data_IF_202438517095
#
_entry.id   IF_202438517095
#
_cell.length_a   1.000
_cell.length_b   1.000
_cell.length_c   1.000
_cell.angle_alpha   90.00
_cell.angle_beta   90.00
_cell.angle_gamma   90.00
#
_symmetry.space_group_name_H-M   'P 1'
#
loop_
_entity.id
_entity.type
_entity.pdbx_description
1 polymer ?
#
# COMPACT_ATOMS: atom_id res chain seq x y z
N UNK A 1 -2.80 3.82 -13.61
CA UNK A 1 -3.84 3.66 -12.61
C UNK A 1 -4.37 1.70 -12.43
N UNK A 2 -3.88 1.29 -11.48
CA UNK A 2 -4.86 -0.23 -11.76
C UNK A 2 -6.35 0.03 -11.04
N UNK A 3 -6.96 -0.62 -11.50
CA UNK A 3 -8.99 -0.80 -11.21
C UNK A 3 -8.43 -1.27 -9.41
N UNK A 4 -9.85 -0.79 -9.05
CA UNK A 4 -9.89 -1.20 -7.85
C UNK A 4 -10.45 -2.52 -7.60
N UNK A 5 -10.92 -2.79 -8.68
CA UNK A 5 -11.58 -4.64 -8.88
C UNK A 5 -9.82 -5.28 -8.84
N UNK A 6 -8.91 -5.07 -9.48
CA UNK A 6 -7.87 -6.08 -10.19
C UNK A 6 -6.78 -5.73 -8.88
N UNK A 7 -6.77 -4.63 -7.81
CA UNK A 7 -5.94 -4.03 -6.47
C UNK A 7 -6.61 -5.49 -5.70
N UNK A 8 -8.33 -5.38 -5.30
CA UNK A 8 -8.83 -6.26 -4.55
C UNK A 8 -8.66 -7.53 -4.89
N UNK A 9 -8.80 -8.02 -6.20
CA UNK A 9 -8.52 -9.36 -6.76
C UNK A 9 -7.36 -10.15 -6.31
N UNK A 10 -6.21 -9.21 -6.09
CA UNK A 10 -5.02 -9.75 -6.24
C UNK A 10 -4.18 -9.40 -4.98
N UNK A 11 -5.35 -9.04 -3.83
CA UNK A 11 -4.81 -8.05 -2.59
C UNK A 11 -3.53 -7.24 -2.31
N UNK A 12 -3.39 -6.28 -3.52
CA UNK A 12 -2.44 -5.53 -3.37
C UNK A 12 -2.76 -4.44 -3.13
N UNK A 13 -2.04 -3.63 -2.42
CA UNK A 13 -2.47 -2.32 -1.36
C UNK A 13 -3.00 -1.30 -2.52
N UNK A 14 -3.75 -0.73 -2.23
CA UNK A 14 -4.56 0.13 -3.06
C UNK A 14 -4.05 1.25 -3.11
N UNK A 15 -2.84 1.52 -1.88
CA UNK A 15 -2.45 3.02 -1.81
C UNK A 15 -1.19 2.70 -2.14
N UNK A 16 0.09 3.91 -2.55
CA UNK A 16 1.18 3.84 -2.67
C UNK A 16 2.10 4.06 -1.59
N UNK A 17 1.47 4.36 -0.45
CA UNK A 17 2.16 5.00 0.59
C UNK A 17 3.69 4.88 1.18
N UNK A 18 3.64 3.26 0.96
CA UNK A 18 5.16 3.08 1.19
C UNK A 18 6.30 3.90 0.35
N UNK A 19 5.71 3.41 -0.74
CA UNK A 19 6.63 4.46 -2.19
C UNK A 19 7.11 5.57 -1.78
N UNK A 20 5.38 6.46 -1.52
CA UNK A 20 5.79 7.73 -1.34
C UNK A 20 6.71 8.23 -0.27
N UNK A 21 5.74 7.74 0.74
CA UNK A 21 7.18 8.01 1.63
C UNK A 21 8.99 7.53 1.74
N UNK A 22 8.88 6.28 0.50
CA UNK A 22 10.42 5.92 0.61
C UNK A 22 10.87 7.07 -0.47
N UNK A 23 9.95 7.58 -1.33
CA UNK A 23 10.60 8.63 -2.25
C UNK A 23 10.48 9.96 -1.58
N UNK A 24 9.74 10.55 -0.62
CA UNK A 24 9.96 11.37 0.42
C UNK A 24 11.07 11.18 0.90
N UNK A 25 11.42 10.21 2.12
CA UNK A 25 12.61 10.43 2.05
C UNK A 25 13.76 10.20 1.35
N UNK A 26 13.76 10.00 0.36
CA UNK A 26 14.63 10.31 -0.68
C UNK A 26 14.77 11.89 -1.07
N UNK A 27 13.41 11.97 -1.03
CA UNK A 27 13.79 13.84 -1.63
C UNK A 27 14.27 14.47 -0.42
N UNK A 28 14.34 14.05 0.62
CA UNK A 28 14.37 14.78 2.25
C UNK A 28 15.85 14.78 1.90
N UNK A 29 16.47 13.77 1.82
CA UNK A 29 18.21 13.47 1.67
C UNK A 29 18.85 13.95 0.57
N UNK A 30 18.57 13.23 -0.56
CA UNK A 30 19.06 14.42 -1.59
C UNK A 30 18.86 15.58 -1.83
N UNK A 31 18.14 16.50 -1.32
CA UNK A 31 17.66 18.03 -0.79
C UNK A 31 18.53 18.36 -0.46
N UNK A 32 18.89 18.17 0.25
CA UNK A 32 20.60 18.52 1.09
C UNK A 32 21.68 19.20 0.33
N UNK A 33 21.72 20.37 -0.11
CA UNK A 33 22.69 20.55 -0.43
C UNK A 33 24.22 19.89 -0.02
N UNK A 34 25.01 18.69 -1.19
CA UNK A 34 26.01 18.04 -1.50
C UNK A 34 25.70 16.89 -0.49
N UNK A 35 24.90 15.90 -0.61
CA UNK A 35 24.93 14.55 -0.37
C UNK A 35 26.23 13.62 -0.85
N UNK A 36 27.06 13.23 -0.40
CA UNK A 36 28.17 11.81 -0.67
C UNK A 36 27.51 10.51 -1.02
N UNK A 37 28.40 10.28 -2.39
CA UNK A 37 27.82 8.85 -3.12
C UNK A 37 27.93 8.02 -1.95
N UNK A 38 28.97 7.97 -1.19
CA UNK A 38 28.81 7.41 0.02
C UNK A 38 27.56 7.35 1.31
N UNK A 39 27.13 8.34 1.14
CA UNK A 39 25.84 8.41 2.46
C UNK A 39 24.88 8.09 1.29
N UNK A 40 24.79 7.94 -0.02
CA UNK A 40 23.74 7.34 -0.95
C UNK A 40 23.57 5.54 -0.52
N UNK A 41 24.43 5.30 -0.89
CA UNK A 41 24.41 3.94 -1.28
C UNK A 41 24.30 3.34 0.77
N UNK A 42 24.54 4.07 1.91
CA UNK A 42 24.21 3.56 2.85
C UNK A 42 23.10 3.65 3.31
N UNK A 43 22.44 4.84 2.84
CA UNK A 43 20.91 4.65 2.57
C UNK A 43 20.25 3.47 1.65
N UNK A 44 20.68 3.42 1.07
CA UNK A 44 20.56 1.92 0.29
C UNK A 44 20.41 0.88 0.31
N UNK A 45 21.49 0.43 1.19
CA UNK A 45 21.85 -0.63 2.27
C UNK A 45 20.98 -0.89 2.80
N UNK A 46 20.40 0.36 3.98
CA UNK A 46 19.38 0.19 5.15
C UNK A 46 18.27 -0.03 4.89
N UNK A 47 17.42 0.56 3.45
CA UNK A 47 16.80 0.55 2.70
C UNK A 47 16.31 -0.87 3.05
N UNK A 48 17.25 -2.11 1.87
CA UNK A 48 17.21 -3.38 1.50
C UNK A 48 17.43 -4.00 2.58
N UNK A 49 17.83 -3.69 4.06
CA UNK A 49 18.28 -4.09 4.92
C UNK A 49 16.85 -4.09 5.73
N UNK A 50 16.40 -3.05 5.92
CA UNK A 50 14.69 -3.15 6.17
C UNK A 50 13.79 -3.97 5.52
N UNK A 51 14.00 -4.11 4.22
CA UNK A 51 12.75 -4.52 3.25
C UNK A 51 12.98 -6.40 3.40
N UNK A 52 14.26 -6.78 3.62
CA UNK A 52 14.48 -8.21 3.84
C UNK A 52 13.77 -8.44 5.22
N UNK A 53 14.06 -7.40 6.12
CA UNK A 53 13.76 -8.10 7.71
C UNK A 53 11.93 -8.12 7.46
N UNK A 54 11.91 -7.09 6.94
CA UNK A 54 9.86 -6.94 6.62
C UNK A 54 9.30 -8.87 6.19
N UNK A 55 10.21 -9.47 4.57
CA UNK A 55 10.21 -10.66 4.37
C UNK A 55 10.00 -11.81 5.03
N UNK A 56 11.89 -11.56 5.94
CA UNK A 56 12.02 -12.83 6.78
C UNK A 56 10.45 -12.62 7.88
N UNK A 57 10.13 -11.65 8.68
CA UNK A 57 9.04 -11.79 9.19
C UNK A 57 7.55 -11.85 9.09
N UNK A 58 7.36 -11.70 7.28
CA UNK A 58 6.28 -12.55 6.99
C UNK A 58 6.79 -13.85 6.00
N UNK A 59 7.53 -14.64 5.89
CA UNK A 59 7.89 -15.85 5.93
C UNK A 59 8.08 -16.84 7.41
N UNK A 60 8.26 -16.50 7.97
CA UNK A 60 7.92 -17.00 9.70
C UNK A 60 6.35 -16.56 10.13
N UNK A 61 5.86 -16.09 9.39
CA UNK A 61 4.14 -16.31 9.97
C UNK A 61 4.11 -14.99 10.69
N UNK A 62 5.01 -14.37 11.17
CA UNK A 62 4.39 -13.22 12.00
C UNK A 62 3.64 -12.08 11.51
N UNK A 63 2.26 -11.50 12.41
CA UNK A 63 1.55 -11.12 12.24
C UNK A 63 1.77 -9.42 11.72
N UNK A 64 1.34 -9.19 10.43
CA UNK A 64 1.18 -7.89 9.63
C UNK A 64 1.27 -6.69 10.67
N UNK A 65 2.06 -5.83 10.56
CA UNK A 65 1.38 -4.49 11.64
C UNK A 65 -0.14 -4.30 11.46
N UNK A 66 -0.28 -3.84 12.32
CA UNK A 66 -2.16 -3.78 13.09
C UNK A 66 -2.50 -2.04 11.97
N UNK A 67 -3.20 -2.48 10.98
CA UNK A 67 -4.01 -1.52 10.51
C UNK A 67 -4.75 -1.02 11.15
N UNK A 68 -5.29 1.16 10.92
CA UNK A 68 -6.29 1.08 11.18
C UNK A 68 -7.88 0.64 11.08
N UNK A 69 -8.44 0.83 12.36
CA UNK A 69 -9.70 0.11 12.41
C UNK A 69 -10.52 0.40 11.10
N UNK A 70 -10.30 1.97 11.09
CA UNK A 70 -11.60 2.42 9.69
C UNK A 70 -10.75 2.18 8.95
N UNK A 71 -9.31 1.88 8.09
CA UNK A 71 -9.00 1.36 7.22
C UNK A 71 -9.10 0.06 6.98
N UNK A 72 -9.22 -1.16 7.94
CA UNK A 72 -9.77 -2.40 8.02
C UNK A 72 -11.32 -2.32 7.65
N UNK A 73 -11.72 -1.76 7.97
CA UNK A 73 -13.53 -1.59 7.91
C UNK A 73 -14.15 -0.78 6.36
N UNK A 74 -13.23 -0.08 5.46
CA UNK A 74 -13.18 0.47 4.68
C UNK A 74 -12.78 -0.72 3.48
N UNK A 75 -12.08 -1.59 3.82
CA UNK A 75 -11.73 -2.17 2.89
C UNK A 75 -12.59 -3.76 2.46
N UNK A 76 -13.05 -3.92 3.97
CA UNK A 76 -13.90 -5.19 4.58
C UNK A 76 -15.61 -4.50 3.39
N UNK A 77 -15.86 -3.49 3.42
CA UNK A 77 -17.12 -2.96 2.70
C UNK A 77 -16.53 -2.93 1.51
N UNK A 78 -15.74 -2.95 0.84
CA UNK A 78 -15.30 -2.91 -0.36
C UNK A 78 -15.30 -4.15 -1.29
N UNK A 79 -14.79 -4.74 -0.44
CA UNK A 79 -14.59 -6.83 -0.69
C UNK A 79 -16.08 -7.08 -0.91
N UNK A 80 -16.95 -7.00 0.55
CA UNK A 80 -18.10 -6.67 -0.06
C UNK A 80 -19.23 -6.55 -1.17
N UNK A 81 -19.06 -5.25 -1.47
CA UNK A 81 -19.28 -4.97 -2.86
C UNK A 81 -18.82 -5.88 -4.22
N UNK A 82 -17.27 -6.14 -3.86
CA UNK A 82 -16.82 -6.87 -5.10
C UNK A 82 -17.12 -8.21 -5.00
N UNK A 83 -17.46 -9.01 -4.07
CA UNK A 83 -18.04 -10.21 -4.33
C UNK A 83 -19.45 -10.33 -4.63
N UNK A 84 -20.59 -9.29 -4.03
CA UNK A 84 -21.90 -9.32 -5.22
C UNK A 84 -21.72 -8.01 -6.03
N UNK A 85 -20.66 -8.62 -6.66
CA UNK A 85 -20.63 -7.74 -8.09
C UNK A 85 -21.85 -8.17 -9.25
N UNK A 86 -21.36 -9.32 -8.98
CA UNK A 86 -22.60 -10.35 -10.22
C UNK A 86 -23.91 -10.00 -9.86
N UNK A 87 -24.64 -9.48 -8.72
CA UNK A 87 -25.95 -9.44 -8.63
C UNK A 87 -26.12 -7.93 -8.74
N UNK A 88 -25.47 -7.23 -9.19
CA UNK A 88 -25.82 -5.82 -9.13
C UNK A 88 -25.43 -4.98 -11.00
N UNK A 89 -26.63 -4.28 -10.71
CA UNK A 89 -26.07 -3.40 -11.92
C UNK A 89 -24.86 -2.93 -12.19
N UNK A 90 -24.15 -2.31 -13.45
CA UNK A 90 -23.21 -1.56 -13.54
C UNK A 90 -22.90 -0.28 -12.58
N UNK A 91 -24.09 0.03 -12.81
CA UNK A 91 -24.20 2.05 -12.01
C UNK A 91 -24.18 1.35 -10.31
N UNK A 92 -24.74 0.51 -9.79
CA UNK A 92 -24.90 0.14 -8.93
C UNK A 92 -23.78 -0.20 -7.94
N UNK A 93 -23.40 -1.10 -8.70
CA UNK A 93 -20.91 -1.80 -8.38
C UNK A 93 -20.57 -0.61 -8.41
N UNK A 94 -21.12 0.21 -9.07
CA UNK A 94 -19.88 1.79 -9.16
C UNK A 94 -20.16 2.78 -7.96
N UNK A 95 -21.49 3.03 -7.87
CA UNK A 95 -22.23 3.55 -6.79
C UNK A 95 -21.42 3.44 -5.13
N UNK A 96 -21.70 1.32 -5.53
CA UNK A 96 -21.47 1.07 -3.83
C UNK A 96 -19.83 0.89 -4.13
N UNK A 97 -18.56 1.33 -4.92
CA UNK A 97 -17.48 1.54 -4.64
C UNK A 97 -17.46 3.25 -4.48
N UNK A 98 -17.90 4.38 -5.22
CA UNK A 98 -17.68 5.51 -4.81
C UNK A 98 -18.40 5.95 -3.55
N UNK A 99 -19.10 5.15 -2.73
CA UNK A 99 -19.10 5.40 -1.31
C UNK A 99 -18.48 4.91 -0.25
N UNK A 100 -17.23 4.38 -0.73
CA UNK A 100 -16.36 3.67 -0.36
C UNK A 100 -14.67 4.67 -0.53
N UNK A 101 -15.01 5.81 -1.07
CA UNK A 101 -13.61 6.71 -1.49
C UNK A 101 -13.20 7.71 -0.70
N UNK A 102 -14.75 7.96 0.26
CA UNK A 102 -14.36 9.12 0.82
C UNK A 102 -13.73 8.85 2.37
#
# INVERSE_FOLDING_TARGET
MWSVFDNMEFAFPRTQNKVEAWHRRWETLIARAHVSIFTMIKQIQKEQNEVEMEIEQSMRGEPAPKKRKEDENREARIQNVIADRGNRSTIDFLRGIAHNLS
#
